data_IF_774667963285
#
_entry.id   IF_774667963285
#
_cell.length_a   1.000
_cell.length_b   1.000
_cell.length_c   1.000
_cell.angle_alpha   90.00
_cell.angle_beta   90.00
_cell.angle_gamma   90.00
#
_symmetry.space_group_name_H-M   'P 1'
#
loop_
_entity.id
_entity.type
_entity.pdbx_description
1 polymer ?
#
# COMPACT_ATOMS: atom_id res chain seq x y z
N UNK A 1 15.32 12.23 8.15
CA UNK A 1 14.51 10.85 7.51
C UNK A 1 14.20 9.65 9.25
N UNK A 2 12.57 9.73 9.69
CA UNK A 2 12.63 9.53 10.32
C UNK A 2 13.26 7.21 10.60
N UNK A 3 13.52 6.84 11.86
CA UNK A 3 14.02 5.40 11.57
C UNK A 3 12.43 4.57 12.27
N UNK A 4 12.29 3.32 11.52
CA UNK A 4 10.76 2.53 12.08
C UNK A 4 11.58 1.73 13.19
N UNK A 5 10.63 2.03 14.17
CA UNK A 5 10.83 1.20 15.44
C UNK A 5 10.20 -0.06 15.51
N UNK A 6 8.80 -0.25 14.92
CA UNK A 6 8.47 -1.37 14.71
C UNK A 6 7.37 -1.23 13.89
N UNK A 7 6.20 -1.94 13.67
CA UNK A 7 5.05 -2.67 12.72
C UNK A 7 4.61 -3.44 13.34
N UNK A 8 2.78 -2.96 14.10
CA UNK A 8 2.55 -4.25 14.54
C UNK A 8 1.72 -4.66 13.02
N UNK A 9 2.04 -6.29 13.56
CA UNK A 9 1.69 -6.80 11.96
C UNK A 9 0.22 -6.59 11.47
N UNK A 10 0.80 -6.49 10.28
CA UNK A 10 -0.46 -6.06 9.12
C UNK A 10 -1.57 -7.24 9.39
N UNK A 11 -2.66 -6.28 9.52
CA UNK A 11 -3.70 -7.66 9.74
C UNK A 11 -4.10 -7.03 7.85
N UNK A 12 -3.96 -8.31 7.18
CA UNK A 12 -4.62 -8.09 5.84
C UNK A 12 -5.75 -8.55 5.82
N UNK A 13 -6.83 -7.87 6.10
CA UNK A 13 -8.15 -7.92 5.94
C UNK A 13 -8.56 -6.38 5.78
N UNK A 14 -9.07 -6.17 4.16
CA UNK A 14 -10.71 -5.74 4.13
C UNK A 14 -10.50 -5.92 2.46
N UNK A 15 -11.72 -6.63 2.11
CA UNK A 15 -12.42 -6.74 0.86
C UNK A 15 -13.62 -5.24 0.36
N UNK A 16 -13.61 -4.86 0.05
CA UNK A 16 -14.33 -4.10 -0.53
C UNK A 16 -15.60 -4.54 -1.56
N UNK A 17 -14.87 -5.71 -2.40
CA UNK A 17 -15.69 -6.07 -3.36
C UNK A 17 -16.78 -6.97 -2.67
N UNK A 18 -17.66 -7.39 -3.32
CA UNK A 18 -18.26 -8.11 -3.32
C UNK A 18 -18.32 -9.23 -4.19
N UNK A 19 -17.73 -8.97 -5.45
CA UNK A 19 -17.06 -10.25 -6.59
C UNK A 19 -16.02 -11.33 -6.06
N UNK A 20 -16.46 -12.24 -5.91
CA UNK A 20 -15.60 -13.30 -5.40
C UNK A 20 -14.40 -13.60 -6.21
N UNK A 21 -14.12 -13.32 -7.29
CA UNK A 21 -13.14 -13.60 -8.17
C UNK A 21 -12.19 -12.89 -7.38
N UNK A 22 -12.27 -11.90 -7.49
CA UNK A 22 -11.90 -10.64 -7.14
C UNK A 22 -10.71 -10.77 -5.49
N UNK A 23 -11.58 -11.46 -4.78
CA UNK A 23 -11.39 -11.57 -3.41
C UNK A 23 -10.56 -12.99 -3.79
N UNK A 24 -10.34 -13.77 -4.43
CA UNK A 24 -9.67 -15.01 -4.37
C UNK A 24 -8.51 -14.45 -4.88
N UNK A 25 -8.05 -13.82 -5.95
CA UNK A 25 -6.90 -13.17 -6.04
C UNK A 25 -6.16 -12.31 -5.07
N UNK A 26 -6.95 -11.42 -4.88
CA UNK A 26 -6.11 -10.66 -3.92
C UNK A 26 -5.71 -11.11 -2.42
N UNK A 27 -6.48 -12.64 -2.39
CA UNK A 27 -5.66 -12.89 -1.20
C UNK A 27 -4.51 -13.65 -1.61
N UNK A 28 -3.87 -13.35 -2.61
CA UNK A 28 -2.45 -13.77 -2.88
C UNK A 28 -1.31 -12.56 -2.85
N UNK A 29 -2.07 -11.16 -3.02
CA UNK A 29 -1.48 -10.18 -1.74
C UNK A 29 -1.41 -10.48 -0.29
N UNK A 30 0.23 -10.89 -0.67
CA UNK A 30 0.76 -10.81 0.98
C UNK A 30 1.87 -10.81 0.91
N UNK A 31 2.08 -9.48 1.34
CA UNK A 31 3.04 -8.83 1.37
C UNK A 31 3.74 -8.94 2.84
N UNK A 32 5.12 -9.58 2.67
CA UNK A 32 5.98 -10.42 4.04
C UNK A 32 6.22 -8.69 4.79
N UNK A 33 6.35 -8.90 6.13
CA UNK A 33 7.06 -7.59 7.01
C UNK A 33 8.46 -6.85 6.67
N UNK A 34 9.50 -7.78 5.92
CA UNK A 34 10.45 -7.07 4.90
C UNK A 34 10.18 -6.68 3.82
N UNK A 35 9.28 -7.02 3.15
CA UNK A 35 8.42 -6.15 2.17
C UNK A 35 8.02 -4.68 2.28
N UNK A 36 7.32 -4.98 3.54
CA UNK A 36 6.79 -3.67 4.10
C UNK A 36 7.43 -3.01 4.38
N UNK A 37 8.67 -2.85 5.31
CA UNK A 37 9.27 -2.15 6.10
C UNK A 37 10.45 -1.67 4.98
N UNK A 38 10.73 -2.17 3.58
CA UNK A 38 11.35 -1.97 2.28
C UNK A 38 10.56 -0.92 1.55
N UNK A 39 9.46 -1.04 1.74
CA UNK A 39 8.59 -0.43 0.92
C UNK A 39 8.13 1.26 1.46
N UNK A 40 7.74 1.05 2.53
CA UNK A 40 7.98 2.19 3.34
C UNK A 40 9.33 3.39 3.69
N UNK A 41 10.76 2.52 3.99
CA UNK A 41 11.60 3.10 3.39
C UNK A 41 12.51 4.08 2.33
N UNK A 42 11.66 3.23 1.22
CA UNK A 42 12.19 3.70 -0.45
C UNK A 42 11.20 4.56 -0.98
N UNK A 43 9.38 4.24 -0.39
CA UNK A 43 8.50 5.05 -1.27
C UNK A 43 8.83 6.66 -1.48
N UNK A 44 7.97 7.30 -2.26
CA UNK A 44 8.17 8.58 -2.07
C UNK A 44 6.77 8.99 -2.15
N UNK A 45 6.72 10.25 -1.46
CA UNK A 45 5.22 11.06 -1.56
C UNK A 45 4.80 11.38 -3.09
N UNK A 46 3.69 11.13 -3.36
CA UNK A 46 2.99 11.35 -4.53
C UNK A 46 1.81 12.28 -3.85
N UNK A 47 1.39 12.61 -5.39
CA UNK A 47 -0.43 12.96 -5.06
C UNK A 47 -1.63 12.15 -4.78
N UNK A 48 -2.33 12.43 -4.77
CA UNK A 48 -3.80 11.42 -3.96
C UNK A 48 -4.47 10.81 -5.04
N UNK A 49 -4.32 11.62 -6.93
CA UNK A 49 -5.05 10.83 -7.79
C UNK A 49 -4.18 9.49 -8.30
N UNK A 50 -2.59 9.36 -7.89
CA UNK A 50 -1.92 8.56 -8.63
C UNK A 50 -2.28 6.61 -7.42
N UNK A 51 -2.92 7.10 -6.19
CA UNK A 51 -3.22 5.98 -5.36
C UNK A 51 -4.97 5.86 -5.78
N UNK A 52 -5.41 6.26 -5.99
CA UNK A 52 -7.00 6.75 -6.22
C UNK A 52 -7.95 6.24 -7.90
N UNK A 53 -6.69 6.75 -8.80
CA UNK A 53 -7.41 6.82 -10.18
C UNK A 53 -6.02 5.62 -11.00
N UNK A 54 -5.04 6.58 -11.36
CA UNK A 54 -3.74 5.82 -11.78
C UNK A 54 -3.03 4.70 -11.81
N UNK A 55 -3.36 4.06 -10.42
CA UNK A 55 -2.76 2.85 -9.81
C UNK A 55 -3.92 1.95 -8.93
N UNK A 56 -4.80 2.43 -8.89
CA UNK A 56 -6.02 2.13 -8.30
C UNK A 56 -6.32 0.27 -8.36
N UNK A 57 -6.20 -0.47 -6.96
CA UNK A 57 -6.43 -1.49 -6.79
C UNK A 57 -7.26 -1.78 -5.96
N UNK A 58 -8.34 -2.77 -5.67
CA UNK A 58 -9.27 -3.06 -4.61
C UNK A 58 -7.91 -4.04 -3.61
N UNK A 59 -7.25 -4.40 -3.85
CA UNK A 59 -6.40 -5.83 -3.51
C UNK A 59 -5.41 -4.89 -2.10
N UNK A 60 -5.75 -4.38 -0.95
CA UNK A 60 -5.00 -4.15 -0.16
C UNK A 60 -4.58 -4.99 1.26
N UNK A 61 -3.86 -4.14 1.93
CA UNK A 61 -3.53 -4.56 3.42
C UNK A 61 -3.15 -3.53 4.63
N UNK A 62 -3.31 -4.02 5.47
CA UNK A 62 -3.55 -2.58 6.66
C UNK A 62 -2.81 -2.66 8.07
N UNK A 63 -2.02 -1.33 8.48
CA UNK A 63 -2.14 -1.48 10.04
C UNK A 63 -1.29 -0.24 10.31
N UNK A 64 -0.53 -0.45 12.04
CA UNK A 64 0.07 1.31 12.47
C UNK A 64 1.19 0.72 12.02
N UNK A 65 2.25 1.58 11.60
CA UNK A 65 3.15 2.00 11.83
C UNK A 65 3.64 3.22 13.11
N UNK A 66 4.50 2.71 14.05
CA UNK A 66 4.97 3.52 15.19
C UNK A 66 6.40 4.16 15.08
N UNK A 67 6.69 5.27 15.60
CA UNK A 67 7.97 6.05 15.17
C UNK A 67 8.97 5.98 16.85
N UNK A 68 9.89 6.47 16.71
CA UNK A 68 10.46 6.33 18.39
C UNK A 68 10.05 7.50 19.07
N UNK A 69 9.96 8.41 18.65
CA UNK A 69 8.75 9.43 19.17
C UNK A 69 7.53 9.84 19.79
N UNK A 70 7.29 8.32 19.53
CA UNK A 70 6.12 8.20 19.60
C UNK A 70 4.60 8.22 18.96
N UNK A 71 5.15 9.00 17.93
CA UNK A 71 4.08 9.27 17.03
C UNK A 71 3.81 8.24 16.22
N UNK A 72 2.29 7.77 14.99
CA UNK A 72 1.78 6.65 14.52
C UNK A 72 0.80 7.46 13.69
N UNK A 73 0.54 6.25 12.99
CA UNK A 73 0.16 6.35 11.31
C UNK A 73 -0.40 5.08 11.08
N UNK A 74 -1.90 5.30 11.07
CA UNK A 74 -2.40 3.66 10.23
C UNK A 74 -1.89 4.23 9.04
N UNK A 75 -1.77 2.95 7.95
CA UNK A 75 -1.61 2.57 6.98
C UNK A 75 -2.36 1.86 5.82
N UNK A 76 -2.85 2.04 4.89
CA UNK A 76 -3.02 0.95 3.57
C UNK A 76 -2.33 0.68 2.87
N UNK A 77 -1.61 -0.44 2.78
CA UNK A 77 -0.75 -0.87 1.82
C UNK A 77 -1.45 -1.41 0.76
N UNK A 78 -1.60 -1.05 -1.00
CA UNK A 78 -2.50 -1.34 -1.83
C UNK A 78 -1.20 -2.11 -2.62
N UNK A 79 -1.48 -3.34 -3.33
CA UNK A 79 -0.57 -4.15 -4.45
C UNK A 79 -0.13 -3.64 -5.41
N UNK A 80 -0.66 -2.39 -6.14
CA UNK A 80 -0.18 -1.89 -6.72
C UNK A 80 1.15 -0.53 -6.55
N UNK A 81 1.24 -1.30 -5.67
CA UNK A 81 3.03 -0.35 -5.09
C UNK A 81 2.37 1.26 -4.50
N UNK A 82 1.54 1.32 -4.02
CA UNK A 82 0.98 2.90 -3.49
C UNK A 82 0.69 2.43 -2.12
N UNK A 83 0.76 3.35 -1.15
CA UNK A 83 0.46 3.60 0.07
C UNK A 83 -0.75 4.88 0.33
N UNK A 84 -1.37 4.58 1.28
CA UNK A 84 -1.85 5.58 2.00
C UNK A 84 -1.28 5.90 4.17
N UNK A 85 -0.92 7.36 4.40
CA UNK A 85 -0.85 7.54 5.72
C UNK A 85 -1.85 7.97 6.09
N UNK A 86 -2.61 7.63 6.72
CA UNK A 86 -3.61 8.43 8.08
C UNK A 86 -2.92 8.99 9.34
N UNK A 87 -2.72 9.91 9.43
CA UNK A 87 -1.63 10.69 10.72
C UNK A 87 -2.19 11.21 11.66
N UNK A 88 -2.11 10.95 12.55
CA UNK A 88 -2.21 11.43 14.23
C UNK A 88 -3.83 12.51 14.12
N UNK A 89 -3.11 13.77 13.29
CA UNK A 89 -3.24 15.06 12.89
C UNK A 89 -4.70 15.14 11.68
N UNK A 90 -5.05 13.86 11.29
CA UNK A 90 -5.79 13.46 10.32
C UNK A 90 -5.41 14.06 8.92
N UNK A 91 -4.40 14.40 8.79
CA UNK A 91 -3.70 14.65 6.91
C UNK A 91 -3.28 13.21 6.72
N UNK A 92 -3.51 12.99 5.60
CA UNK A 92 -3.41 11.84 5.14
C UNK A 92 -2.14 12.05 3.92
N UNK A 93 -1.11 11.08 3.49
CA UNK A 93 0.03 11.60 3.01
C UNK A 93 -0.10 10.48 2.18
N UNK A 94 0.12 10.05 0.72
CA UNK A 94 0.20 9.21 -0.40
C UNK A 94 1.82 9.04 -1.29
N UNK A 95 1.92 7.65 -0.98
CA UNK A 95 2.92 7.27 -1.40
C UNK A 95 3.13 6.62 -2.82
N UNK A 96 4.23 6.01 -3.16
CA UNK A 96 4.60 5.28 -4.42
C UNK A 96 5.88 4.17 -3.90
N UNK A 97 6.03 3.16 -4.25
CA UNK A 97 7.32 2.59 -4.82
C UNK A 97 7.05 1.48 -5.94
N UNK A 98 7.87 1.56 -7.21
CA UNK A 98 7.83 0.58 -8.45
C UNK A 98 8.65 -0.80 -7.97
N UNK A 99 9.44 -0.61 -7.05
CA UNK A 99 10.38 -2.04 -7.13
C UNK A 99 9.66 -2.67 -5.42
N UNK A 100 8.62 -2.85 -5.66
CA UNK A 100 8.33 -3.67 -4.30
C UNK A 100 7.88 -5.22 -3.76
N UNK A 101 8.67 -5.88 -5.04
CA UNK A 101 8.47 -7.51 -5.02
C UNK A 101 7.91 -8.39 -4.48
N UNK A 102 6.42 -7.94 -4.21
CA UNK A 102 5.37 -8.79 -3.58
C UNK A 102 4.57 -9.28 -5.31
N UNK A 103 3.62 -9.95 -5.39
CA UNK A 103 2.58 -10.37 -6.27
C UNK A 103 1.41 -9.73 -6.02
N UNK A 104 1.04 -8.84 -7.05
CA UNK A 104 0.21 -7.83 -7.63
C UNK A 104 -0.79 -8.39 -8.52
N UNK A 105 -1.98 -8.88 -8.06
CA UNK A 105 -2.73 -9.09 -8.89
C UNK A 105 -3.48 -8.58 -10.16
N UNK A 106 -3.54 -7.30 -10.00
CA UNK A 106 -3.46 -6.43 -10.78
C UNK A 106 -2.23 -5.20 -11.58
N UNK A 107 -1.30 -5.84 -11.85
CA UNK A 107 -0.03 -5.60 -12.49
C UNK A 107 -0.24 -5.70 -13.61
N UNK A 108 0.10 -4.65 -14.54
CA UNK A 108 0.26 -4.64 -16.00
C UNK A 108 -1.95 -3.76 -16.38
N UNK A 109 -2.32 -3.24 -15.05
CA UNK A 109 -3.32 -2.91 -15.40
C UNK A 109 -3.61 -1.31 -15.25
N UNK A 110 -2.25 -0.98 -14.97
CA UNK A 110 -2.05 0.46 -14.14
C UNK A 110 -1.59 1.39 -15.39
N UNK A 111 -1.47 2.75 -14.96
CA UNK A 111 -1.08 4.05 -15.81
C UNK A 111 -2.35 4.23 -17.02
N UNK A 112 -2.35 5.73 -16.94
CA UNK A 112 -3.40 6.17 -17.99
C UNK A 112 -2.88 5.94 -19.14
N UNK A 113 -1.92 5.30 -20.07
CA UNK A 113 -1.55 5.25 -21.11
C UNK A 113 -2.59 3.97 -21.75
N UNK A 114 -2.17 4.09 -22.81
CA UNK A 114 -3.18 2.53 -23.70
C UNK A 114 -2.23 1.10 -23.52
N UNK A 115 -1.12 0.79 -22.80
CA UNK A 115 -0.63 -0.17 -22.38
C UNK A 115 -0.66 0.41 -20.76
N UNK A 116 -0.48 -0.88 -19.85
CA UNK A 116 -0.63 -0.74 -18.82
C UNK A 116 0.83 -1.13 -18.06
N UNK A 117 0.87 -0.39 -16.97
CA UNK A 117 2.59 -0.68 -16.56
C UNK A 117 2.47 -2.05 -15.83
N UNK A 118 3.72 -2.38 -16.28
CA UNK A 118 4.39 -3.48 -15.25
C UNK A 118 5.87 -2.81 -14.58
#
# INVERSE_FOLDING_TARGET
MKTLTDIDKGQTVSWSLKDENIKKECKKFQPTRKQILDFFNKAQPVEGFVVNEDRYTPCFSTGKLIWNDGTSAEWSLYSSGTASLLLDNGETIHLYQRDYRWFDPTECTYGLGDEGEC
#
